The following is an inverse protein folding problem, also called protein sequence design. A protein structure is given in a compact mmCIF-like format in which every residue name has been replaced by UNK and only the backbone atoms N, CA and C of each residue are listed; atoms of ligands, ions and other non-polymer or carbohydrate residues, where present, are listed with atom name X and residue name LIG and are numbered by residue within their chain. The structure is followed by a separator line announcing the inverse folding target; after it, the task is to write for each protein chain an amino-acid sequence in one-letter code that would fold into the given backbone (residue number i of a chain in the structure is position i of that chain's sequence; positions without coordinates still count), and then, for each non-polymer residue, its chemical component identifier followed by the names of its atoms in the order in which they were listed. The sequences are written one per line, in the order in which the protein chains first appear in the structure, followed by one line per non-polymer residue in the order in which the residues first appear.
data_IF_881494449699
#
_entry.id   IF_881494449699
#
_cell.length_a   1.000
_cell.length_b   1.000
_cell.length_c   1.000
_cell.angle_alpha   90.00
_cell.angle_beta   90.00
_cell.angle_gamma   90.00
#
_symmetry.space_group_name_H-M   'P 1'
#
loop_
_entity.id
_entity.type
_entity.pdbx_description
1 polymer ?
#
# COMPACT_ATOMS: atom_id res chain seq x y z
N UNK A 1 -14.79 4.93 3.42
CA UNK A 1 -13.63 5.34 3.77
C UNK A 1 -12.19 5.19 3.43
N UNK A 2 -11.54 6.20 3.28
CA UNK A 2 -9.97 6.14 3.18
C UNK A 2 -9.11 6.11 4.17
N UNK A 3 -7.69 5.91 3.79
CA UNK A 3 -6.60 6.02 4.93
C UNK A 3 -5.59 6.61 3.62
N UNK A 4 -4.49 6.72 4.73
CA UNK A 4 -3.00 6.98 3.87
C UNK A 4 -2.03 6.25 4.49
N UNK A 5 -1.60 5.29 3.42
CA UNK A 5 -0.19 4.55 4.16
C UNK A 5 0.83 4.79 3.29
N UNK A 6 1.98 4.54 3.74
CA UNK A 6 3.40 4.89 3.23
C UNK A 6 3.62 3.77 2.93
N UNK A 7 4.56 3.96 1.67
CA UNK A 7 5.25 3.26 0.97
C UNK A 7 6.42 3.39 0.15
N UNK A 8 7.52 3.01 0.10
CA UNK A 8 8.51 3.70 -0.66
C UNK A 8 9.12 5.37 -0.21
N UNK A 9 8.95 5.25 0.54
CA UNK A 9 9.46 6.92 0.98
C UNK A 9 8.23 7.47 0.39
N UNK A 10 6.92 7.61 0.60
CA UNK A 10 6.18 8.22 -0.72
C UNK A 10 5.02 8.15 0.47
N UNK A 11 3.67 8.89 0.73
CA UNK A 11 2.54 9.07 1.16
C UNK A 11 1.75 8.51 -0.27
N UNK A 12 0.59 7.23 0.04
CA UNK A 12 -0.66 7.21 -0.93
C UNK A 12 -1.63 7.27 0.30
N UNK A 13 -2.94 8.02 -0.53
CA UNK A 13 -4.33 7.87 0.04
C UNK A 13 -5.17 6.64 -0.65
N UNK A 14 -5.15 5.63 0.04
CA UNK A 14 -5.83 4.51 -0.58
C UNK A 14 -7.69 4.19 0.50
N UNK A 15 -8.23 3.67 -0.48
CA UNK A 15 -9.33 3.07 -0.66
C UNK A 15 -9.90 1.69 -1.01
N UNK A 16 -10.62 1.01 -0.26
CA UNK A 16 -11.01 -0.78 -0.40
C UNK A 16 -11.26 -1.20 -1.76
N UNK A 17 -10.68 -2.13 -2.61
CA UNK A 17 -10.94 -2.69 -3.64
C UNK A 17 -9.89 -1.31 -4.95
N UNK A 18 -9.31 -0.97 -4.51
CA UNK A 18 -8.16 0.07 -5.02
C UNK A 18 -7.36 -0.84 -6.11
N UNK A 19 -7.11 -0.48 -7.13
CA UNK A 19 -5.62 -0.83 -7.49
C UNK A 19 -4.70 0.54 -7.72
N UNK A 20 -3.45 -0.15 -6.64
CA UNK A 20 -2.49 1.07 -6.49
C UNK A 20 -0.81 0.71 -7.26
N UNK A 21 -0.41 1.51 -8.30
CA UNK A 21 1.07 1.48 -8.21
C UNK A 21 1.64 2.16 -7.01
N UNK A 22 2.57 1.32 -6.59
CA UNK A 22 3.34 1.46 -5.33
C UNK A 22 5.04 1.44 -5.58
N UNK A 23 6.19 1.78 -5.31
CA UNK A 23 7.60 0.93 -5.57
C UNK A 23 7.72 -0.43 -5.15
N UNK A 24 8.43 -0.83 -5.25
CA UNK A 24 8.97 -2.59 -5.66
C UNK A 24 8.85 -2.66 -3.97
N UNK A 25 7.84 -3.72 -3.68
CA UNK A 25 7.92 -4.39 -2.56
C UNK A 25 8.50 -5.77 -2.87
N UNK A 26 9.20 -6.54 -0.98
CA UNK A 26 9.25 -7.38 -1.30
C UNK A 26 8.51 -8.54 -0.96
N UNK A 27 7.77 -8.95 -2.07
CA UNK A 27 6.84 -9.61 -1.70
C UNK A 27 6.51 -10.24 -3.12
N UNK A 28 6.22 -11.43 -3.40
CA UNK A 28 5.85 -12.43 -4.90
C UNK A 28 4.38 -12.38 -5.18
N UNK A 29 3.85 -11.92 -6.60
CA UNK A 29 2.60 -11.91 -7.09
C UNK A 29 1.71 -12.91 -6.51
N UNK A 30 0.72 -12.25 -6.19
CA UNK A 30 -0.34 -12.95 -5.29
C UNK A 30 -0.22 -13.39 -3.50
N UNK A 31 0.65 -12.52 -2.88
CA UNK A 31 0.67 -12.60 -1.99
C UNK A 31 -0.19 -11.38 -1.05
N UNK A 32 -0.71 -12.03 0.01
CA UNK A 32 -1.37 -11.07 1.09
C UNK A 32 -0.29 -10.47 2.05
N UNK A 33 0.41 -8.81 1.52
CA UNK A 33 0.99 -8.33 2.83
C UNK A 33 0.00 -7.25 3.46
N UNK A 34 0.42 -6.74 4.82
CA UNK A 34 0.42 -6.06 5.69
C UNK A 34 1.47 -4.32 5.61
N UNK A 35 0.66 -3.44 5.75
CA UNK A 35 1.26 -2.35 5.45
C UNK A 35 1.13 -1.57 6.76
N UNK A 36 2.51 -1.53 7.58
CA UNK A 36 2.18 -1.13 8.80
C UNK A 36 2.13 0.26 9.24
N UNK A 37 2.84 1.21 7.91
CA UNK A 37 2.60 2.61 8.36
C UNK A 37 1.09 3.12 7.91
N UNK A 38 0.17 3.60 8.80
CA UNK A 38 -0.97 4.12 8.35
C UNK A 38 -1.33 5.29 8.70
N UNK A 39 -1.22 6.41 8.62
CA UNK A 39 -1.01 7.57 8.86
C UNK A 39 -2.59 8.26 8.90
#
# INVERSE_FOLDING_TARGET
MYAVIKSGGKQHRVTEGETLRVEKLDASAGDVITLDEVL
#
